data_IF_970163084740
#
_entry.id   IF_970163084740
#
_cell.length_a   1.000
_cell.length_b   1.000
_cell.length_c   1.000
_cell.angle_alpha   90.00
_cell.angle_beta   90.00
_cell.angle_gamma   90.00
#
_symmetry.space_group_name_H-M   'P 1'
#
loop_
_entity.id
_entity.type
_entity.pdbx_description
1 polymer ?
#
# COMPACT_ATOMS: atom_id res chain seq x y z
N UNK A 1 9.64 -19.19 -3.39
CA UNK A 1 9.20 -18.93 -2.25
C UNK A 1 7.55 -19.77 -2.08
N UNK A 2 7.29 -20.33 -0.22
CA UNK A 2 6.72 -21.17 -0.43
C UNK A 2 5.49 -20.34 -0.36
N UNK A 3 4.18 -20.95 -1.33
CA UNK A 3 3.19 -20.29 -1.31
C UNK A 3 2.43 -19.83 -0.19
N UNK A 4 2.66 -21.05 0.72
CA UNK A 4 2.27 -20.69 2.00
C UNK A 4 2.94 -19.28 2.87
N UNK A 5 4.23 -19.47 2.58
CA UNK A 5 5.13 -18.03 3.27
C UNK A 5 4.79 -16.78 2.74
N UNK A 6 4.73 -16.99 1.51
CA UNK A 6 3.83 -15.51 0.80
C UNK A 6 2.91 -15.03 1.03
N UNK A 7 1.84 -15.80 1.33
CA UNK A 7 0.45 -15.55 1.53
C UNK A 7 0.50 -15.12 3.33
N UNK A 8 1.21 -15.64 4.02
CA UNK A 8 1.44 -14.88 5.46
C UNK A 8 1.93 -13.71 5.61
N UNK A 9 2.95 -13.52 4.71
CA UNK A 9 4.15 -12.45 4.49
C UNK A 9 3.32 -11.13 4.19
N UNK A 10 2.25 -11.10 3.01
CA UNK A 10 1.51 -10.12 2.26
C UNK A 10 -0.01 -10.13 3.24
N UNK A 11 -0.77 -11.04 4.11
CA UNK A 11 -1.50 -10.89 4.73
C UNK A 11 -1.28 -9.99 5.67
N UNK A 12 -0.10 -10.15 6.43
CA UNK A 12 0.77 -9.70 6.92
C UNK A 12 0.89 -8.04 7.06
N UNK A 13 1.34 -7.64 5.90
CA UNK A 13 1.46 -6.75 5.23
C UNK A 13 0.75 -5.60 4.94
N UNK A 14 -0.78 -6.35 4.45
CA UNK A 14 -1.42 -5.91 3.71
C UNK A 14 -2.45 -5.41 5.22
N UNK A 15 -2.67 -6.40 5.80
CA UNK A 15 -2.97 -6.02 7.37
C UNK A 15 -2.72 -4.74 8.27
N UNK A 16 -1.29 -4.95 8.41
CA UNK A 16 -1.06 -4.03 8.95
C UNK A 16 -0.73 -2.31 7.48
N UNK A 17 -1.05 -2.34 6.51
CA UNK A 17 -0.94 -1.32 5.98
C UNK A 17 -2.40 -0.59 5.46
N UNK A 18 -3.62 -1.50 5.75
CA UNK A 18 -5.05 -1.33 6.10
C UNK A 18 -5.16 -0.64 7.89
N UNK A 19 -4.66 -1.48 8.56
CA UNK A 19 -4.36 -0.49 10.24
C UNK A 19 -3.86 0.79 9.83
N UNK A 20 -2.49 1.47 9.56
CA UNK A 20 -1.85 2.25 9.21
C UNK A 20 -2.74 3.24 9.03
N UNK A 21 -2.98 2.78 7.46
CA UNK A 21 -4.36 4.15 6.56
C UNK A 21 -5.73 4.08 6.93
N UNK A 22 -5.99 3.16 8.05
CA UNK A 22 -7.69 3.53 8.67
C UNK A 22 -7.28 3.85 8.92
N UNK A 23 -5.77 4.27 10.41
CA UNK A 23 -5.50 5.12 11.51
C UNK A 23 -5.92 6.02 10.71
N UNK A 24 -4.78 6.51 9.69
CA UNK A 24 -4.69 7.83 9.09
C UNK A 24 -5.97 8.37 8.80
N UNK A 25 -6.54 7.96 8.14
CA UNK A 25 -7.98 8.02 7.51
C UNK A 25 -8.88 8.38 9.15
N UNK A 26 -8.83 7.50 9.74
CA UNK A 26 -9.44 7.78 11.35
C UNK A 26 -9.23 8.88 11.74
N UNK A 27 -8.24 9.28 12.08
CA UNK A 27 -8.26 10.99 12.82
C UNK A 27 -8.45 12.05 11.74
N UNK A 28 -8.00 11.80 10.70
CA UNK A 28 -8.97 12.93 9.75
C UNK A 28 -10.43 13.24 9.46
N UNK A 29 -10.95 12.29 9.46
CA UNK A 29 -12.55 12.23 10.03
C UNK A 29 -12.49 12.61 11.53
N UNK A 30 -12.44 12.22 11.85
CA UNK A 30 -12.46 12.35 13.96
C UNK A 30 -12.45 13.89 14.22
N UNK A 31 -10.97 14.08 14.16
CA UNK A 31 -10.13 15.78 14.49
C UNK A 31 -10.33 16.39 13.28
N UNK A 32 -10.67 16.39 11.65
CA UNK A 32 -10.39 16.93 10.39
C UNK A 32 -8.89 17.37 10.52
N UNK A 33 -8.21 17.28 11.11
CA UNK A 33 -6.54 17.89 11.27
C UNK A 33 -6.43 16.16 10.60
N UNK A 34 -4.71 16.59 9.92
CA UNK A 34 -4.05 14.89 9.55
C UNK A 34 -2.96 14.49 10.58
N UNK A 35 -3.32 13.54 10.26
CA UNK A 35 -2.16 12.87 11.69
C UNK A 35 -0.88 13.19 11.36
N UNK A 36 -0.24 13.76 12.26
CA UNK A 36 1.45 14.25 12.01
C UNK A 36 1.27 15.65 12.24
N UNK A 37 0.16 16.27 11.63
CA UNK A 37 -0.02 17.79 11.45
C UNK A 37 0.87 17.96 9.89
N UNK A 38 1.02 17.26 9.39
CA UNK A 38 1.45 17.32 7.47
C UNK A 38 0.22 17.88 6.61
N UNK A 39 0.33 18.43 5.70
CA UNK A 39 -0.59 18.48 4.40
C UNK A 39 -1.37 17.17 3.74
N UNK A 40 -2.53 16.80 4.10
CA UNK A 40 -2.87 15.71 3.57
C UNK A 40 -3.53 15.97 1.86
N UNK A 41 -2.41 15.29 1.11
CA UNK A 41 -3.07 15.69 -0.66
C UNK A 41 -4.75 15.50 -0.22
N UNK A 42 -5.40 15.75 -1.52
CA UNK A 42 -6.48 15.48 -1.98
C UNK A 42 -7.11 14.94 -2.88
N UNK A 43 -7.59 13.35 -3.09
CA UNK A 43 -7.75 13.41 -4.51
C UNK A 43 -9.39 13.23 -4.62
N UNK A 44 -9.61 13.87 -6.00
CA UNK A 44 -11.64 13.25 -6.19
C UNK A 44 -12.39 13.81 -4.63
N UNK A 45 -11.83 15.65 -4.34
CA UNK A 45 -12.78 15.64 -2.98
C UNK A 45 -12.38 14.53 -1.73
N UNK A 46 -11.48 13.62 -1.63
CA UNK A 46 -11.67 12.87 -0.41
C UNK A 46 -9.92 12.86 -0.14
N UNK A 47 -9.22 12.39 0.88
CA UNK A 47 -8.35 12.11 1.47
C UNK A 47 -7.50 11.24 1.02
N UNK A 48 -6.18 11.70 0.31
CA UNK A 48 -5.21 10.11 -0.07
C UNK A 48 -5.39 9.27 0.59
N UNK A 49 -5.36 9.33 1.89
CA UNK A 49 -4.85 8.37 3.02
C UNK A 49 -6.72 7.30 2.52
N UNK A 50 -7.52 7.49 2.08
CA UNK A 50 -9.11 6.96 2.16
C UNK A 50 -8.39 5.54 0.88
N UNK A 51 -8.16 6.10 0.00
CA UNK A 51 -7.95 5.98 -1.22
C UNK A 51 -6.84 4.50 -1.07
N UNK A 52 -5.65 4.86 -0.07
CA UNK A 52 -4.73 4.20 0.38
C UNK A 52 -5.12 2.98 1.44
N UNK A 53 -6.42 3.23 1.65
CA UNK A 53 -6.99 1.94 2.50
C UNK A 53 -7.58 1.29 2.48
N UNK A 54 -8.63 1.49 0.75
CA UNK A 54 -9.38 0.65 -0.10
C UNK A 54 -8.63 0.12 -0.30
N UNK A 55 -7.23 0.33 -1.09
CA UNK A 55 -6.35 -0.42 -1.86
C UNK A 55 -5.75 -1.75 -1.10
N UNK A 56 -5.13 -0.82 0.19
CA UNK A 56 -4.71 -1.91 1.52
C UNK A 56 -5.69 -3.45 1.54
N UNK A 57 -7.05 -2.75 1.73
CA UNK A 57 -8.06 -3.19 2.03
C UNK A 57 -8.53 -4.46 1.36
N UNK A 58 -8.58 -4.02 -0.21
CA UNK A 58 -8.90 -5.25 -1.27
C UNK A 58 -7.11 -6.40 -1.36
N UNK A 59 -6.25 -5.65 -1.12
CA UNK A 59 -5.12 -6.82 -0.72
C UNK A 59 -5.49 -7.57 0.01
N UNK A 60 -5.93 -7.08 1.01
CA UNK A 60 -6.05 -8.30 2.69
C UNK A 60 -7.03 -9.24 1.91
N UNK A 61 -8.22 -8.42 1.48
CA UNK A 61 -9.29 -9.33 1.03
C UNK A 61 -8.86 -10.45 0.01
N UNK A 62 -8.36 -10.26 -1.07
CA UNK A 62 -7.41 -10.95 -1.38
C UNK A 62 -6.75 -12.07 -1.09
N UNK A 63 -5.69 -11.69 -0.37
CA UNK A 63 -4.34 -11.99 0.34
C UNK A 63 -5.35 -13.55 0.99
N UNK A 64 -6.50 -13.16 2.25
CA UNK A 64 -7.73 -13.79 2.87
C UNK A 64 -8.15 -14.94 1.78
N UNK A 65 -8.61 -14.32 0.95
CA UNK A 65 -9.67 -15.51 -0.31
C UNK A 65 -8.68 -16.48 -0.21
N UNK A 66 -6.97 -16.02 -0.79
CA UNK A 66 -6.21 -17.32 -1.61
C UNK A 66 -5.68 -18.03 0.12
N UNK A 67 -5.62 -17.47 0.82
CA UNK A 67 -5.33 -18.73 2.27
C UNK A 67 -6.77 -19.46 2.09
N UNK A 68 -7.70 -18.73 1.90
CA UNK A 68 -8.84 -19.78 2.11
C UNK A 68 -9.04 -20.74 1.06
N UNK A 69 -8.30 -20.79 0.40
CA UNK A 69 -8.43 -21.70 -1.23
C UNK A 69 -9.57 -21.54 -1.97
N UNK A 70 -9.76 -20.47 -2.27
CA UNK A 70 -11.16 -19.88 -2.83
C UNK A 70 -10.02 -19.32 -4.23
N UNK A 71 -9.52 -18.49 -3.93
CA UNK A 71 -8.23 -17.94 -5.04
C UNK A 71 -6.92 -18.05 -4.90
N UNK A 72 -6.50 -19.51 -6.07
CA UNK A 72 -5.26 -20.13 -6.13
C UNK A 72 -4.11 -19.36 -6.85
N UNK A 73 -4.73 -19.29 -8.42
CA UNK A 73 -3.50 -18.97 -9.39
C UNK A 73 -3.21 -17.71 -9.67
N UNK A 74 -4.71 -16.53 -9.66
CA UNK A 74 -4.76 -15.29 -9.88
C UNK A 74 -4.40 -14.56 -8.97
N UNK A 75 -4.52 -14.66 -7.19
CA UNK A 75 -4.07 -13.93 -6.03
C UNK A 75 -2.84 -12.78 -6.59
N UNK A 76 -1.50 -13.86 -6.71
CA UNK A 76 -0.69 -13.26 -6.58
C UNK A 76 -0.38 -12.34 -8.06
N UNK A 77 -1.19 -12.10 -9.27
CA UNK A 77 -1.62 -11.27 -10.13
C UNK A 77 -2.03 -10.04 -10.08
N UNK A 78 -3.34 -10.61 -8.83
CA UNK A 78 -4.17 -8.90 -8.70
C UNK A 78 -3.14 -8.21 -7.52
N UNK A 79 -2.51 -9.01 -6.94
CA UNK A 79 -1.89 -8.40 -5.97
C UNK A 79 -0.85 -7.50 -6.30
N UNK A 80 -0.02 -8.20 -7.70
CA UNK A 80 0.94 -7.13 -8.03
C UNK A 80 -0.11 -6.21 -8.60
N UNK A 81 -1.13 -6.43 -9.45
CA UNK A 81 -1.82 -5.21 -10.24
C UNK A 81 -2.02 -4.09 -9.00
N UNK A 82 -2.87 -4.52 -7.72
CA UNK A 82 -3.07 -2.96 -6.57
C UNK A 82 -2.08 -2.75 -6.32
N UNK A 83 -0.65 -4.07 -6.04
CA UNK A 83 0.13 -2.82 -5.52
C UNK A 83 0.85 -2.10 -6.63
N UNK A 84 1.11 -2.65 -8.05
CA UNK A 84 1.61 -1.16 -8.71
C UNK A 84 0.73 -0.07 -8.81
N UNK A 85 -0.73 -0.25 -8.94
CA UNK A 85 -1.52 1.06 -8.72
C UNK A 85 -1.02 1.96 -7.67
N UNK A 86 -1.00 1.17 -6.36
CA UNK A 86 -0.60 1.82 -5.36
C UNK A 86 0.73 2.28 -5.41
N UNK A 87 1.69 1.75 -6.30
CA UNK A 87 3.52 2.42 -6.05
C UNK A 87 3.31 3.33 -6.86
N UNK A 88 2.16 3.79 -7.93
CA UNK A 88 1.64 4.94 -9.22
C UNK A 88 0.99 6.41 -8.28
N UNK A 89 0.26 5.71 -7.47
CA UNK A 89 -0.68 6.45 -6.69
C UNK A 89 -0.24 7.35 -5.44
N UNK A 90 0.63 6.59 -4.82
CA UNK A 90 1.32 6.90 -3.30
C UNK A 90 2.49 7.67 -4.54
N UNK A 91 3.10 7.17 -5.08
CA UNK A 91 4.45 7.87 -6.24
C UNK A 91 4.06 9.09 -6.12
N UNK A 92 3.22 9.35 -7.29
CA UNK A 92 2.75 10.76 -7.35
C UNK A 92 2.85 11.73 -6.14
N UNK A 93 2.17 11.57 -5.23
CA UNK A 93 1.70 12.20 -3.94
C UNK A 93 3.22 12.17 -3.58
N UNK A 94 3.79 11.44 -3.36
CA UNK A 94 5.55 11.74 -2.46
C UNK A 94 6.21 12.52 -3.19
N UNK A 95 6.58 12.43 -4.33
CA UNK A 95 6.79 13.32 -5.64
C UNK A 95 6.71 14.56 -5.09
N UNK A 96 5.12 15.25 -5.14
CA UNK A 96 3.92 16.39 -4.57
C UNK A 96 4.44 17.04 -3.46
N UNK A 97 4.59 16.34 -2.71
CA UNK A 97 5.29 16.40 -1.24
C UNK A 97 6.96 16.65 -0.99
N UNK A 98 7.66 15.93 -1.81
CA UNK A 98 8.65 16.65 -1.78
C UNK A 98 9.36 17.92 -2.51
N UNK A 99 8.73 17.79 -3.26
CA UNK A 99 8.84 19.05 -4.06
C UNK A 99 8.49 20.49 -3.29
N UNK A 100 7.11 20.37 -2.41
CA UNK A 100 6.49 21.18 -1.66
C UNK A 100 7.35 21.78 -0.54
N UNK A 101 8.60 20.19 -0.36
CA UNK A 101 9.32 20.19 0.85
C UNK A 101 10.48 21.29 0.46
N UNK A 102 11.07 20.73 -0.79
CA UNK A 102 12.01 21.20 -1.14
C UNK A 102 11.94 22.45 -1.32
N UNK A 103 11.10 23.46 -2.16
CA UNK A 103 10.78 24.58 -2.46
C UNK A 103 10.34 25.59 -0.94
N UNK A 104 10.97 24.91 0.29
CA UNK A 104 10.99 25.71 1.67
C UNK A 104 10.10 25.81 2.12
N UNK A 105 8.73 24.66 1.58
CA UNK A 105 7.71 24.28 2.72
C UNK A 105 7.96 23.90 4.30
N UNK A 106 8.24 24.88 5.42
CA UNK A 106 8.20 23.79 6.85
C UNK A 106 7.39 23.12 7.44
N UNK A 107 7.42 21.80 6.86
CA UNK A 107 6.49 21.25 6.86
C UNK A 107 7.16 20.32 8.08
N UNK A 108 7.32 20.25 9.20
CA UNK A 108 7.91 19.18 10.08
C UNK A 108 6.82 17.81 10.02
N UNK A 109 7.51 17.40 9.46
CA UNK A 109 7.01 15.71 9.39
C UNK A 109 7.67 15.29 10.78
N UNK A 110 6.71 14.61 11.36
CA UNK A 110 6.95 14.15 13.05
C UNK A 110 7.47 12.89 12.56
N UNK A 111 7.34 11.92 11.27
CA UNK A 111 8.12 10.79 11.67
C UNK A 111 9.15 10.86 10.43
N UNK A 112 9.73 12.31 10.30
CA UNK A 112 10.98 12.21 9.72
C UNK A 112 10.77 11.68 7.77
N UNK A 113 9.71 11.08 7.59
CA UNK A 113 9.48 10.99 6.36
C UNK A 113 7.42 11.43 6.44
N UNK A 114 7.13 12.01 4.39
CA UNK A 114 5.49 12.06 4.42
C UNK A 114 4.93 10.61 4.64
N UNK A 115 3.99 10.27 5.64
CA UNK A 115 3.34 9.06 5.53
C UNK A 115 2.78 8.64 4.42
N UNK A 116 2.74 9.22 2.77
CA UNK A 116 2.77 8.62 1.99
C UNK A 116 3.83 7.56 1.88
N UNK A 117 4.82 7.70 2.03
CA UNK A 117 6.62 7.62 1.59
C UNK A 117 6.04 6.00 2.11
N UNK A 118 5.54 6.15 3.44
CA UNK A 118 5.51 4.88 4.18
C UNK A 118 4.68 3.70 3.25
N UNK A 119 3.34 4.50 2.77
CA UNK A 119 2.50 3.62 2.41
C UNK A 119 3.38 3.18 0.77
N UNK A 120 3.92 4.00 -0.01
CA UNK A 120 4.43 3.48 -0.70
C UNK A 120 5.61 2.92 -0.29
N UNK A 121 6.59 1.96 0.63
CA UNK A 121 7.21 1.04 1.01
C UNK A 121 6.49 0.01 0.83
N UNK A 122 5.45 0.04 1.71
CA UNK A 122 4.36 -1.00 1.87
C UNK A 122 4.27 -1.19 0.81
N UNK A 123 3.82 -0.84 -0.21
CA UNK A 123 3.57 -1.58 -1.61
C UNK A 123 4.47 -2.23 -2.36
N UNK A 124 5.61 -1.30 -2.56
CA UNK A 124 6.65 -1.92 -3.29
C UNK A 124 7.50 -3.63 -2.71
N UNK A 125 6.66 -3.02 -1.72
CA UNK A 125 7.55 -4.48 -0.69
C UNK A 125 6.25 -5.20 -1.42
N UNK A 126 5.11 -5.44 -1.30
CA UNK A 126 3.94 -6.82 -1.54
C UNK A 126 4.33 -6.57 -2.99
N UNK A 127 4.71 -6.07 -4.11
CA UNK A 127 4.84 -5.79 -5.36
C UNK A 127 5.85 -6.56 -5.57
N UNK A 128 7.06 -6.08 -4.81
CA UNK A 128 8.23 -7.40 -5.03
C UNK A 128 8.10 -8.65 -4.45
N UNK A 129 7.47 -8.96 -3.26
CA UNK A 129 7.37 -10.27 -3.28
C UNK A 129 6.13 -11.32 -4.19
N UNK A 130 4.96 -9.97 -5.00
CA UNK A 130 4.14 -10.63 -5.64
C UNK A 130 4.96 -11.14 -7.20
N UNK A 131 6.01 -10.57 -7.62
CA UNK A 131 6.73 -10.89 -8.60
C UNK A 131 7.85 -11.83 -8.68
N UNK A 132 8.23 -12.03 -6.88
CA UNK A 132 9.29 -13.16 -6.77
C UNK A 132 8.49 -14.46 -6.81
N UNK A 133 7.62 -14.39 -6.52
CA UNK A 133 6.43 -15.40 -6.60
C UNK A 133 5.65 -15.79 -8.15
N UNK A 134 5.40 -14.84 -8.91
CA UNK A 134 5.23 -14.80 -10.17
C UNK A 134 6.09 -15.77 -11.09
N UNK A 135 7.57 -15.08 -10.98
CA UNK A 135 8.70 -15.29 -11.77
C UNK A 135 8.98 -17.14 -11.55
N UNK A 136 8.81 -17.81 -10.49
CA UNK A 136 9.03 -18.99 -10.10
C UNK A 136 7.83 -19.72 -10.25
N UNK A 137 6.92 -19.14 -10.63
CA UNK A 137 5.23 -20.00 -11.39
C UNK A 137 5.68 -19.68 -12.85
N UNK A 138 6.16 -19.09 -13.25
CA UNK A 138 6.67 -19.21 -14.62
C UNK A 138 7.88 -20.27 -15.02
N UNK A 139 8.76 -20.51 -14.21
CA UNK A 139 9.46 -21.45 -14.53
C UNK A 139 8.97 -22.72 -13.94
N UNK A 140 8.33 -23.50 -13.68
CA UNK A 140 7.44 -24.83 -13.06
C UNK A 140 6.31 -24.36 -14.66
N UNK A 141 5.97 -24.09 -15.47
CA UNK A 141 4.98 -24.21 -16.14
C UNK A 141 6.54 -24.36 -17.44
N UNK A 142 7.53 -24.23 -17.23
CA UNK A 142 8.67 -23.83 -18.98
C UNK A 142 9.15 -25.56 -18.88
N UNK A 143 8.90 -26.63 -17.49
CA UNK A 143 9.30 -27.58 -17.53
C UNK A 143 8.65 -29.11 -17.55
#
# INVERSE_FOLDING_TARGET
MHRTLYLKIVTGLSFGGTLFAGYLGGIKLFTKTCAFNEACPYFLGYPACWYGFGMYLAMFVVALAALMGKLRADAAKIEAAISFLGILFAGFYVLQEIQYWLAGGTTRYSLGLPTCAYGLIFYVAIFSLSLATLKKGATEVKK
#
